data_IF_611842791219
#
_entry.id   IF_611842791219
#
_cell.length_a   1.000
_cell.length_b   1.000
_cell.length_c   1.000
_cell.angle_alpha   90.00
_cell.angle_beta   90.00
_cell.angle_gamma   90.00
#
_symmetry.space_group_name_H-M   'P 1'
#
loop_
_entity.id
_entity.type
_entity.pdbx_description
1 polymer ?
#
# COMPACT_ATOMS: atom_id res chain seq x y z
N UNK A 1 3.26 14.34 16.11
CA UNK A 1 2.12 13.38 16.79
C UNK A 1 2.22 12.41 16.40
N UNK A 2 1.81 11.74 15.07
CA UNK A 2 1.54 10.13 15.07
C UNK A 2 2.62 9.39 14.69
N UNK A 3 3.98 9.97 14.44
CA UNK A 3 4.97 9.11 14.22
C UNK A 3 5.71 8.35 16.13
N UNK A 4 4.64 9.72 16.57
CA UNK A 4 5.68 9.61 18.10
C UNK A 4 4.85 8.00 18.77
N UNK A 5 3.82 8.10 18.25
CA UNK A 5 2.49 6.62 18.50
C UNK A 5 3.36 5.76 18.14
N UNK A 6 4.09 5.61 17.06
CA UNK A 6 4.80 4.43 16.36
C UNK A 6 5.40 3.43 17.58
N UNK A 7 4.24 2.26 17.67
CA UNK A 7 5.04 0.91 18.13
C UNK A 7 6.02 0.18 17.21
N UNK A 8 7.61 0.17 17.93
CA UNK A 8 7.81 -0.36 17.08
C UNK A 8 8.51 -1.98 17.82
N UNK A 9 7.68 -2.56 18.65
CA UNK A 9 7.62 -3.62 18.84
C UNK A 9 6.35 -4.25 18.17
N UNK A 10 5.18 -3.64 17.65
CA UNK A 10 4.32 -3.91 17.42
C UNK A 10 4.73 -4.19 15.73
N UNK A 11 5.18 -3.17 14.68
CA UNK A 11 6.01 -3.08 13.80
C UNK A 11 6.90 -3.94 13.63
N UNK A 12 7.80 -4.48 14.54
CA UNK A 12 8.32 -5.64 14.38
C UNK A 12 7.64 -7.56 14.28
N UNK A 13 6.96 -7.44 15.39
CA UNK A 13 5.84 -8.40 15.20
C UNK A 13 4.95 -8.46 13.99
N UNK A 14 4.87 -7.62 13.17
CA UNK A 14 3.94 -7.53 11.91
C UNK A 14 5.39 -7.80 11.41
N UNK A 15 6.51 -7.28 11.23
CA UNK A 15 7.43 -7.98 10.16
C UNK A 15 7.95 -9.34 10.26
N UNK A 16 8.19 -9.98 11.44
CA UNK A 16 8.41 -10.95 11.46
C UNK A 16 7.39 -12.15 11.09
N UNK A 17 6.04 -11.89 10.94
CA UNK A 17 5.12 -12.33 10.49
C UNK A 17 5.60 -12.52 8.74
N UNK A 18 5.82 -11.26 8.39
CA UNK A 18 5.63 -11.18 6.85
C UNK A 18 7.03 -11.93 5.95
N UNK A 19 8.03 -11.99 7.13
CA UNK A 19 9.44 -12.58 6.46
C UNK A 19 9.69 -14.05 7.38
N UNK A 20 9.24 -14.33 7.91
CA UNK A 20 8.63 -15.82 8.37
C UNK A 20 10.70 -15.89 9.92
N UNK A 21 10.89 -14.84 9.94
CA UNK A 21 11.75 -14.80 10.96
C UNK A 21 11.64 -14.10 12.32
N UNK A 22 11.88 -14.47 13.65
CA UNK A 22 11.41 -14.21 14.87
C UNK A 22 12.20 -12.64 14.75
N UNK A 23 12.19 -11.21 14.35
CA UNK A 23 12.87 -10.34 14.67
C UNK A 23 12.92 -10.20 16.42
N UNK A 24 12.42 -10.81 16.96
CA UNK A 24 12.90 -9.93 18.25
C UNK A 24 14.00 -10.39 19.10
N UNK A 25 14.34 -11.38 18.56
CA UNK A 25 16.40 -12.08 18.72
C UNK A 25 17.00 -11.09 18.03
N UNK A 26 16.56 -10.37 17.22
CA UNK A 26 17.46 -9.44 16.84
C UNK A 26 17.75 -8.42 17.30
N UNK A 27 19.53 -7.83 17.55
CA UNK A 27 19.56 -6.63 18.17
C UNK A 27 19.08 -5.26 17.69
N UNK A 28 18.02 -4.72 18.00
CA UNK A 28 17.58 -3.80 17.19
C UNK A 28 18.82 -2.74 16.66
N UNK A 29 19.45 -2.33 17.97
CA UNK A 29 20.54 -0.99 18.07
C UNK A 29 21.70 -1.50 17.68
N UNK A 30 21.89 -2.64 17.36
CA UNK A 30 23.21 -3.00 16.78
C UNK A 30 23.01 -2.50 14.87
N UNK A 31 23.93 -1.68 14.48
CA UNK A 31 24.33 -1.18 13.27
C UNK A 31 23.98 -2.34 11.98
N UNK A 32 23.33 -1.79 10.65
CA UNK A 32 23.22 -2.65 10.15
C UNK A 32 24.16 -3.49 9.32
N UNK A 33 25.62 -3.35 8.65
CA UNK A 33 26.74 -3.31 8.86
C UNK A 33 27.51 -4.26 9.69
N UNK A 34 26.83 -4.86 10.89
CA UNK A 34 27.41 -5.60 11.81
C UNK A 34 26.74 -6.82 11.72
N UNK A 35 25.68 -7.02 11.34
CA UNK A 35 24.82 -8.34 11.21
C UNK A 35 25.06 -9.18 10.06
N UNK A 36 25.34 -10.37 10.52
CA UNK A 36 25.17 -11.69 9.61
C UNK A 36 24.46 -11.76 8.26
N UNK A 37 24.73 -11.23 7.03
CA UNK A 37 23.20 -11.62 6.35
C UNK A 37 23.68 -13.30 5.55
N UNK A 38 23.90 -14.16 6.27
CA UNK A 38 23.75 -15.17 5.84
C UNK A 38 22.61 -16.13 6.21
N UNK A 39 21.84 -15.80 7.55
CA UNK A 39 21.46 -16.29 8.15
C UNK A 39 19.89 -15.36 7.69
N UNK A 40 20.12 -14.12 7.39
CA UNK A 40 18.74 -13.24 6.99
C UNK A 40 18.92 -13.40 5.45
N UNK A 41 17.96 -14.04 5.27
CA UNK A 41 17.49 -14.05 4.13
C UNK A 41 16.22 -13.54 3.30
N UNK A 42 16.12 -13.07 1.96
CA UNK A 42 14.66 -12.54 1.42
C UNK A 42 14.50 -10.92 1.55
N UNK A 43 13.65 -10.69 2.46
CA UNK A 43 13.10 -9.08 2.34
C UNK A 43 14.07 -8.33 3.79
N UNK A 44 14.53 -8.97 3.92
CA UNK A 44 15.47 -8.40 5.45
C UNK A 44 17.03 -8.18 4.57
N UNK A 45 17.20 -9.03 4.14
CA UNK A 45 18.35 -8.31 3.35
C UNK A 45 18.13 -7.37 2.02
N UNK A 46 17.29 -7.78 1.41
CA UNK A 46 16.45 -6.10 0.52
C UNK A 46 16.56 -5.15 1.51
N UNK A 47 16.02 -4.45 2.68
CA UNK A 47 15.77 -4.36 3.60
C UNK A 47 17.27 -3.70 4.09
N UNK A 48 17.86 -4.07 4.45
CA UNK A 48 19.42 -3.83 4.63
C UNK A 48 20.15 -3.42 3.44
N UNK A 49 20.17 -3.93 2.30
CA UNK A 49 20.58 -3.49 1.01
C UNK A 49 19.96 -2.41 0.79
N UNK A 50 18.82 -1.57 0.79
CA UNK A 50 18.11 -0.33 0.53
C UNK A 50 18.36 0.39 1.38
N UNK A 51 18.93 0.72 2.54
CA UNK A 51 19.71 1.27 2.99
C UNK A 51 20.66 2.74 2.92
N UNK A 52 20.36 4.10 2.54
CA UNK A 52 20.96 5.00 2.43
C UNK A 52 22.46 4.72 2.92
N UNK A 53 21.90 4.59 4.65
CA UNK A 53 23.62 4.34 5.21
C UNK A 53 23.59 3.16 6.61
N UNK A 54 24.49 2.10 6.12
CA UNK A 54 24.69 0.93 6.56
C UNK A 54 25.27 1.38 8.38
N UNK A 55 25.34 2.44 8.77
CA UNK A 55 25.84 2.66 10.14
C UNK A 55 24.29 2.70 10.93
N UNK A 56 23.01 3.05 10.29
CA UNK A 56 21.99 3.04 11.05
C UNK A 56 21.62 1.67 11.47
N UNK A 57 20.47 1.79 12.59
CA UNK A 57 20.43 0.48 13.47
C UNK A 57 19.25 -0.20 12.32
N UNK A 58 18.89 -1.13 12.84
CA UNK A 58 17.79 -1.81 12.42
C UNK A 58 16.58 -1.08 13.09
N UNK A 59 16.50 -0.89 14.02
CA UNK A 59 15.29 -0.03 14.67
C UNK A 59 14.82 1.36 14.02
N UNK A 60 15.89 2.06 13.73
CA UNK A 60 15.75 3.20 12.32
C UNK A 60 15.49 2.92 11.05
N UNK A 61 16.06 1.74 10.54
CA UNK A 61 14.83 1.14 9.25
C UNK A 61 13.53 0.89 9.17
N UNK A 62 13.21 0.38 10.52
CA UNK A 62 11.97 -0.04 10.56
C UNK A 62 11.05 0.96 10.66
N UNK A 63 11.16 2.22 11.67
CA UNK A 63 10.57 3.43 12.26
C UNK A 63 10.52 4.39 11.11
N UNK A 64 11.82 4.22 9.94
CA UNK A 64 11.88 5.26 8.45
C UNK A 64 11.12 4.30 7.70
N UNK A 65 11.34 3.59 7.37
CA UNK A 65 10.56 2.73 6.65
C UNK A 65 8.82 2.66 6.92
N UNK A 66 8.38 2.44 7.90
CA UNK A 66 7.37 1.85 8.30
C UNK A 66 6.23 2.93 8.53
N UNK A 67 7.06 4.27 9.65
CA UNK A 67 5.99 5.46 9.33
C UNK A 67 6.76 6.63 8.76
N UNK A 68 7.67 6.29 8.02
CA UNK A 68 8.49 7.33 6.89
C UNK A 68 8.22 8.10 5.50
N UNK A 69 7.65 6.50 4.81
CA UNK A 69 7.30 7.10 3.58
C UNK A 69 6.08 7.55 3.33
N UNK A 70 5.33 7.85 3.94
CA UNK A 70 3.75 8.00 3.49
C UNK A 70 4.15 9.59 3.00
N UNK A 71 3.23 9.34 1.59
CA UNK A 71 3.11 10.71 0.52
C UNK A 71 2.08 12.18 1.71
N UNK A 72 3.15 12.84 1.95
CA UNK A 72 2.67 13.87 3.30
C UNK A 72 3.32 15.42 1.92
N UNK A 73 1.99 15.99 1.97
CA UNK A 73 1.82 17.70 1.54
C UNK A 73 0.35 18.33 1.96
N UNK A 74 0.57 19.36 1.23
CA UNK A 74 -0.91 19.84 0.53
C UNK A 74 -1.94 19.11 -0.48
N UNK A 75 -3.19 18.76 -0.55
CA UNK A 75 -3.80 18.37 -0.91
C UNK A 75 -3.39 18.70 -2.38
N UNK A 76 -3.10 19.64 -3.05
CA UNK A 76 -2.31 19.84 -4.81
C UNK A 76 -1.06 18.74 -4.70
N UNK A 77 -0.32 18.83 -3.41
CA UNK A 77 1.01 18.25 -3.93
C UNK A 77 0.73 16.63 -3.94
N UNK A 78 0.18 15.98 -3.16
CA UNK A 78 -1.01 14.45 -3.14
C UNK A 78 -1.22 14.43 -4.34
N UNK A 79 -2.15 15.35 -5.43
CA UNK A 79 -2.84 15.07 -6.44
C UNK A 79 -1.81 15.54 -7.36
N UNK A 80 -1.09 16.11 -7.71
CA UNK A 80 0.18 15.92 -8.91
C UNK A 80 1.11 14.68 -8.41
N UNK A 81 1.35 14.33 -7.22
CA UNK A 81 1.85 13.08 -7.45
C UNK A 81 1.42 11.68 -7.37
N UNK A 82 -0.03 11.79 -7.35
CA UNK A 82 -1.33 11.00 -7.98
C UNK A 82 -1.31 10.43 -9.52
N UNK A 83 -1.55 11.87 -10.17
CA UNK A 83 -1.50 11.78 -11.26
C UNK A 83 -0.02 11.77 -12.02
N UNK A 84 0.97 11.89 -11.26
CA UNK A 84 2.45 11.44 -11.90
C UNK A 84 2.29 9.63 -12.19
N UNK A 85 1.92 9.22 -11.00
CA UNK A 85 1.46 7.66 -10.99
C UNK A 85 0.47 7.43 -12.15
N UNK A 86 -0.32 7.89 -12.21
CA UNK A 86 -1.36 7.20 -13.34
C UNK A 86 -1.25 7.77 -14.87
N UNK A 87 -0.12 8.86 -14.99
CA UNK A 87 0.34 9.15 -16.23
C UNK A 87 1.47 7.62 -16.78
N UNK A 88 2.05 7.25 -15.83
CA UNK A 88 2.65 5.62 -15.62
C UNK A 88 1.66 4.49 -15.66
N UNK A 89 0.64 4.68 -15.71
CA UNK A 89 0.12 3.18 -15.93
C UNK A 89 -1.02 2.74 -14.95
N UNK A 90 -0.60 3.74 -13.61
CA UNK A 90 -1.29 3.10 -12.25
C UNK A 90 -2.75 3.60 -12.88
N UNK A 91 -4.11 2.67 -12.79
CA UNK A 91 -5.14 2.65 -12.44
C UNK A 91 -5.70 2.94 -10.99
N UNK A 92 -5.33 2.86 -10.36
CA UNK A 92 -6.15 3.54 -8.80
C UNK A 92 -4.75 2.76 -7.99
N UNK A 93 -5.43 3.54 -6.21
CA UNK A 93 -5.06 2.60 -5.00
C UNK A 93 -5.53 2.89 -4.15
N UNK A 94 -4.43 1.55 -3.70
CA UNK A 94 -4.82 1.31 -2.03
C UNK A 94 -4.52 1.75 -1.12
N UNK A 95 -5.19 3.04 -0.19
CA UNK A 95 -5.25 3.73 0.53
C UNK A 95 -5.38 2.73 1.93
N UNK A 96 -3.95 3.35 2.40
CA UNK A 96 -4.12 3.06 3.78
C UNK A 96 -3.47 3.98 5.08
N UNK A 97 -4.23 3.82 5.99
CA UNK A 97 -4.65 5.25 6.74
C UNK A 97 -3.21 4.38 8.18
N UNK A 98 -3.11 6.17 8.60
CA UNK A 98 -2.37 6.29 9.93
C UNK A 98 -3.29 6.26 10.70
N UNK A 99 -4.12 6.62 11.09
CA UNK A 99 -4.97 6.78 11.88
C UNK A 99 -6.73 6.61 11.19
N UNK A 100 -7.73 5.97 11.80
CA UNK A 100 -9.15 5.92 11.20
C UNK A 100 -9.77 6.30 12.30
N UNK A 101 -11.14 6.98 11.64
CA UNK A 101 -11.16 7.70 10.27
C UNK A 101 -10.85 8.68 9.70
N UNK A 102 -9.57 9.22 10.57
CA UNK A 102 -8.81 10.59 10.21
C UNK A 102 -8.28 10.52 9.00
N UNK A 103 -7.28 9.76 8.81
CA UNK A 103 -6.77 9.91 7.44
C UNK A 103 -8.13 9.47 6.31
N UNK A 104 -8.66 9.08 6.16
CA UNK A 104 -10.00 8.90 4.87
C UNK A 104 -10.65 10.37 5.10
N UNK A 105 -11.07 11.25 5.98
CA UNK A 105 -11.34 12.07 5.83
C UNK A 105 -10.60 13.38 5.57
N UNK A 106 -9.55 13.40 6.19
CA UNK A 106 -8.50 14.23 5.02
C UNK A 106 -8.38 13.80 4.16
N UNK A 107 -8.67 12.67 2.97
CA UNK A 107 -8.04 12.60 1.91
C UNK A 107 -9.28 12.98 1.25
N UNK A 108 -10.88 12.72 1.77
CA UNK A 108 -12.49 13.08 1.16
C UNK A 108 -12.30 14.27 1.52
N UNK A 109 -12.24 15.18 1.74
CA UNK A 109 -11.94 16.76 2.14
C UNK A 109 -10.84 17.51 1.46
N UNK A 110 -10.46 17.03 1.30
CA UNK A 110 -8.36 18.06 1.06
C UNK A 110 -8.55 17.33 -0.39
N UNK A 111 -8.29 16.18 -0.72
CA UNK A 111 -7.72 15.96 -2.10
C UNK A 111 -8.59 15.57 -3.06
N UNK A 112 -9.95 15.00 -2.75
CA UNK A 112 -10.57 14.46 -3.40
C UNK A 112 -11.56 15.58 -4.77
N UNK A 113 -11.87 16.87 -3.87
CA UNK A 113 -11.77 17.78 -4.31
C UNK A 113 -11.25 18.42 -5.94
N UNK A 114 -9.84 18.66 -5.30
CA UNK A 114 -8.73 18.76 -6.50
C UNK A 114 -8.61 17.51 -7.54
N UNK A 115 -9.18 15.94 -7.38
CA UNK A 115 -8.68 15.42 -8.05
C UNK A 115 -9.98 15.47 -9.00
N UNK A 116 -11.41 15.25 -8.72
CA UNK A 116 -12.81 15.87 -9.51
C UNK A 116 -12.29 17.09 -10.35
N UNK A 117 -11.85 17.95 -9.90
CA UNK A 117 -11.40 19.13 -10.68
C UNK A 117 -10.44 18.95 -11.94
N UNK A 118 -9.13 17.87 -11.53
CA UNK A 118 -8.91 17.21 -12.54
C UNK A 118 -9.69 16.44 -13.50
N UNK A 119 -10.59 15.85 -13.18
CA UNK A 119 -11.12 14.82 -14.12
C UNK A 119 -10.42 13.33 -13.25
N UNK A 120 -9.97 12.96 -12.52
CA UNK A 120 -9.18 12.27 -12.46
C UNK A 120 -9.52 10.88 -11.32
N UNK A 121 -10.88 11.78 -10.74
CA UNK A 121 -11.99 10.79 -9.84
C UNK A 121 -13.37 11.30 -9.96
N UNK A 122 -14.38 9.94 -10.09
CA UNK A 122 -15.61 10.68 -9.65
C UNK A 122 -16.23 11.44 -9.50
N UNK A 123 -17.15 12.01 -9.33
CA UNK A 123 -18.57 13.00 -8.93
C UNK A 123 -19.40 11.94 -8.18
N UNK A 124 -19.82 10.73 -9.21
CA UNK A 124 -20.85 10.09 -8.46
C UNK A 124 -21.09 9.15 -9.06
N UNK A 125 -21.23 7.92 -8.71
CA UNK A 125 -21.12 6.28 -8.76
C UNK A 125 -21.77 6.08 -9.86
N UNK A 126 -21.41 5.22 -10.87
CA UNK A 126 -22.13 4.51 -11.68
C UNK A 126 -23.08 3.48 -11.24
N UNK A 127 -24.27 2.99 -11.92
CA UNK A 127 -25.11 1.82 -11.32
C UNK A 127 -24.66 0.57 -11.70
N UNK A 128 -25.04 -0.81 -10.69
CA UNK A 128 -24.87 -1.79 -11.01
C UNK A 128 -23.74 -2.23 -10.11
N UNK A 129 -23.14 -3.76 -10.65
CA UNK A 129 -22.13 -3.74 -9.62
C UNK A 129 -20.62 -3.61 -9.72
N UNK A 130 -19.80 -3.67 -8.76
CA UNK A 130 -18.34 -3.17 -9.17
C UNK A 130 -17.89 -3.71 -10.23
N UNK A 131 -17.86 -4.85 -10.90
CA UNK A 131 -17.43 -5.26 -11.83
C UNK A 131 -17.36 -4.43 -13.10
N UNK A 132 -18.94 -4.08 -13.12
CA UNK A 132 -19.56 -3.05 -14.13
C UNK A 132 -19.08 -1.39 -14.16
N UNK A 133 -18.59 -1.23 -12.46
CA UNK A 133 -18.13 0.13 -12.50
C UNK A 133 -16.46 0.63 -12.33
N UNK A 134 -15.83 -0.82 -12.53
CA UNK A 134 -14.38 -0.68 -12.63
C UNK A 134 -14.28 -1.02 -14.53
N UNK A 135 -15.23 -1.94 -15.07
CA UNK A 135 -14.52 -2.90 -16.40
C UNK A 135 -15.61 -2.33 -17.07
N UNK A 136 -16.14 -1.50 -17.24
CA UNK A 136 -17.38 -1.32 -18.06
C UNK A 136 -18.77 -3.07 -17.88
N UNK A 137 -18.34 -3.57 -17.51
CA UNK A 137 -19.36 -5.00 -17.47
C UNK A 137 -19.56 -5.98 -16.44
N UNK A 138 -20.66 -6.12 -15.99
CA UNK A 138 -20.94 -7.24 -14.50
C UNK A 138 -20.37 -7.97 -14.56
N UNK A 139 -20.09 -9.11 -15.40
CA UNK A 139 -19.48 -10.42 -15.68
C UNK A 139 -18.09 -10.33 -16.37
N UNK A 140 -17.45 -11.62 -15.82
CA UNK A 140 -16.37 -11.67 -16.39
C UNK A 140 -15.96 -11.77 -18.10
N UNK A 141 -14.80 -11.18 -18.50
CA UNK A 141 -14.81 -11.50 -19.99
C UNK A 141 -14.87 -12.91 -20.56
N UNK A 142 -14.94 -13.22 -21.92
CA UNK A 142 -14.32 -14.59 -22.19
C UNK A 142 -13.19 -14.98 -22.20
N UNK A 143 -12.22 -13.75 -22.69
CA UNK A 143 -10.87 -14.11 -21.54
C UNK A 143 -10.69 -14.39 -20.12
N UNK A 144 -11.36 -14.58 -19.32
CA UNK A 144 -11.02 -14.87 -18.63
C UNK A 144 -11.45 -15.74 -17.67
N UNK A 145 -10.39 -16.87 -17.28
CA UNK A 145 -10.85 -18.20 -17.28
C UNK A 145 -11.81 -18.83 -16.29
N UNK A 146 -12.64 -18.12 -15.14
CA UNK A 146 -13.64 -18.28 -15.05
C UNK A 146 -14.72 -18.17 -15.63
N UNK A 147 -14.91 -17.70 -17.05
CA UNK A 147 -15.85 -17.34 -17.71
C UNK A 147 -16.09 -19.09 -18.11
N UNK A 148 -15.31 -19.95 -18.51
CA UNK A 148 -15.25 -21.06 -18.81
C UNK A 148 -16.16 -22.16 -18.10
N UNK A 149 -16.47 -21.64 -17.34
CA UNK A 149 -17.36 -21.98 -16.08
C UNK A 149 -18.89 -21.61 -16.22
N UNK A 150 -19.18 -20.92 -16.77
CA UNK A 150 -20.26 -20.29 -16.60
C UNK A 150 -21.42 -21.42 -17.39
N UNK A 151 -22.27 -21.60 -16.32
CA UNK A 151 -23.97 -22.81 -16.39
C UNK A 151 -24.76 -21.91 -17.50
N UNK A 152 -24.29 -22.34 -18.81
CA UNK A 152 -25.57 -21.74 -19.54
C UNK A 152 -26.97 -22.24 -18.51
N UNK A 153 -28.00 -21.14 -18.62
CA UNK A 153 -29.19 -21.90 -18.66
C UNK A 153 -29.55 -22.41 -19.53
N UNK A 154 -29.23 -24.14 -19.13
CA UNK A 154 -30.30 -24.96 -20.21
C UNK A 154 -31.96 -24.33 -19.85
N UNK A 155 -32.37 -23.63 -21.24
CA UNK A 155 -33.83 -23.24 -21.24
C UNK A 155 -34.33 -24.99 -21.28
N UNK A 156 -35.02 -25.48 -19.75
CA UNK A 156 -36.12 -26.53 -19.96
C UNK A 156 -36.95 -26.16 -20.91
N UNK A 157 -37.46 -26.13 -22.12
CA UNK A 157 -38.43 -26.04 -22.67
C UNK A 157 -39.73 -26.55 -22.10
#
# INVERSE_FOLDING_TARGET
EYIEQFSTEGALAHLSGGVGVDMGVVDLDQPLNTLDPQGMRGYVKSLIESAPDKKRTFRDLIRNRMAGRFLTGTPEQIADSLEEWQKKGVDGFNLVYSVTPGSFVDFIDGVVPVLQSRGLVQSEYSPGPLREKIFGAPRLTDRHNGARFRLEKRCVD
#
